data_IF_482767107722
#
_entry.id   IF_482767107722
#
_cell.length_a   1.000
_cell.length_b   1.000
_cell.length_c   1.000
_cell.angle_alpha   90.00
_cell.angle_beta   90.00
_cell.angle_gamma   90.00
#
_symmetry.space_group_name_H-M   'P 1'
#
loop_
_entity.id
_entity.type
_entity.pdbx_description
1 polymer ?
#
# COMPACT_ATOMS: atom_id res chain seq x y z
N UNK A 1 14.28 18.49 0.95
CA UNK A 1 13.02 17.83 0.86
C UNK A 1 13.30 16.31 1.23
N UNK A 2 12.45 16.70 2.06
CA UNK A 2 12.17 14.63 2.17
C UNK A 2 11.34 14.50 1.35
N UNK A 3 11.64 13.14 -0.07
CA UNK A 3 10.50 12.21 -0.86
C UNK A 3 9.73 11.60 -0.24
N UNK A 4 8.48 11.93 -0.46
CA UNK A 4 7.37 11.03 -0.25
C UNK A 4 8.09 9.69 -0.29
N UNK A 5 7.74 9.10 0.88
CA UNK A 5 8.43 7.47 0.50
C UNK A 5 7.18 6.34 0.16
N UNK A 6 6.91 5.67 -0.79
CA UNK A 6 5.66 4.63 -1.03
C UNK A 6 5.52 3.99 0.15
N UNK A 7 4.17 3.82 -0.13
CA UNK A 7 2.99 3.30 0.81
C UNK A 7 4.00 2.30 1.78
N UNK A 8 3.68 2.04 2.92
CA UNK A 8 3.83 1.41 3.90
C UNK A 8 5.79 1.38 4.32
N UNK A 9 6.40 2.04 3.40
CA UNK A 9 7.80 1.94 3.33
C UNK A 9 8.28 2.87 4.42
N UNK A 10 8.96 2.75 5.45
CA UNK A 10 9.79 3.68 6.81
C UNK A 10 11.04 4.35 6.48
N UNK A 11 11.59 2.90 6.22
CA UNK A 11 13.03 3.54 5.44
C UNK A 11 13.55 2.55 4.31
N UNK A 12 13.54 3.67 2.93
CA UNK A 12 14.72 2.54 1.75
C UNK A 12 16.25 3.01 1.97
N UNK A 13 16.98 2.02 1.90
CA UNK A 13 17.91 2.23 1.56
C UNK A 13 18.55 1.10 1.36
N UNK A 14 19.93 1.43 -0.01
CA UNK A 14 20.53 0.30 -0.75
C UNK A 14 20.60 -1.04 0.11
N UNK A 15 21.04 -1.89 -0.46
CA UNK A 15 21.04 -3.03 0.22
C UNK A 15 22.43 -3.30 0.72
N UNK A 16 23.32 -3.51 1.93
CA UNK A 16 24.55 -3.86 1.62
C UNK A 16 24.54 -4.87 2.92
N UNK A 17 25.73 -5.60 2.12
CA UNK A 17 26.50 -7.21 2.59
C UNK A 17 26.57 -7.21 4.11
N UNK A 18 27.58 -6.02 4.38
CA UNK A 18 28.13 -6.24 6.21
C UNK A 18 26.87 -5.56 7.29
N UNK A 19 25.84 -4.96 6.52
CA UNK A 19 25.62 -4.07 7.72
C UNK A 19 24.04 -4.85 7.49
N UNK A 20 23.55 -5.63 6.56
CA UNK A 20 22.10 -6.41 6.89
C UNK A 20 22.34 -7.83 6.56
N UNK A 21 23.55 -8.31 6.80
CA UNK A 21 23.84 -9.67 6.48
C UNK A 21 22.91 -10.53 7.77
N UNK A 22 22.93 -9.98 8.92
CA UNK A 22 21.62 -10.57 9.91
C UNK A 22 19.99 -10.35 9.83
N UNK A 23 19.76 -9.91 8.57
CA UNK A 23 18.14 -9.10 8.18
C UNK A 23 17.63 -10.33 7.19
N UNK A 24 16.63 -11.33 7.70
CA UNK A 24 16.17 -12.72 6.97
C UNK A 24 14.19 -12.05 6.86
N UNK A 25 13.81 -11.96 5.55
CA UNK A 25 12.49 -12.35 5.74
C UNK A 25 11.38 -13.08 6.20
N UNK A 26 10.80 -11.95 7.48
CA UNK A 26 9.83 -12.77 8.71
C UNK A 26 8.64 -13.43 7.58
N UNK A 27 8.13 -14.65 8.25
CA UNK A 27 6.89 -15.28 7.47
C UNK A 27 5.89 -14.08 7.40
N UNK A 28 4.95 -14.88 6.41
CA UNK A 28 4.15 -13.45 6.58
C UNK A 28 2.86 -14.00 7.65
N UNK A 29 2.70 -13.36 9.20
CA UNK A 29 1.76 -13.54 10.26
C UNK A 29 0.71 -12.79 9.89
N UNK A 30 0.51 -11.68 9.06
CA UNK A 30 -0.87 -11.10 8.97
C UNK A 30 -0.46 -9.29 8.17
N UNK A 31 -1.80 -9.02 8.39
CA UNK A 31 -1.91 -7.76 7.86
C UNK A 31 -1.80 -6.25 8.34
N UNK A 32 -1.90 -6.60 9.22
CA UNK A 32 -2.35 -5.75 10.38
C UNK A 32 -1.22 -4.09 9.91
N UNK A 33 -0.38 -4.53 9.67
CA UNK A 33 0.39 -2.97 9.20
C UNK A 33 -0.44 -2.31 8.11
N UNK A 34 -1.14 -2.59 7.36
CA UNK A 34 -2.38 -2.04 6.52
C UNK A 34 -4.00 -1.72 6.91
N UNK A 35 -4.09 -2.23 8.68
CA UNK A 35 -5.21 -2.04 8.90
C UNK A 35 -5.91 -0.11 8.67
N UNK A 36 -4.83 0.71 8.76
CA UNK A 36 -4.71 1.71 8.50
C UNK A 36 -4.90 2.32 7.05
N UNK A 37 -5.16 2.09 6.11
CA UNK A 37 -4.80 2.21 4.39
C UNK A 37 -6.21 2.38 4.12
N UNK A 38 -6.77 3.04 3.85
CA UNK A 38 -7.88 3.74 3.39
C UNK A 38 -7.96 3.49 1.78
N UNK A 39 -6.79 3.55 0.77
CA UNK A 39 -6.83 3.04 -0.49
C UNK A 39 -5.45 2.61 -1.03
N UNK A 40 -5.27 2.07 -1.79
CA UNK A 40 -4.10 1.50 -2.45
C UNK A 40 -4.41 1.90 -4.38
N UNK A 41 -3.11 2.55 -4.27
CA UNK A 41 -2.27 2.49 -6.11
C UNK A 41 -2.49 1.17 -6.67
N UNK A 42 -3.05 1.15 -7.83
CA UNK A 42 -3.32 -0.12 -8.65
C UNK A 42 -2.32 0.25 -10.23
N UNK A 43 -2.28 -0.71 -10.88
CA UNK A 43 -1.30 -0.70 -12.13
C UNK A 43 -2.83 -0.76 -13.11
N UNK A 44 -2.95 -0.35 -14.27
CA UNK A 44 -3.54 -0.75 -15.34
C UNK A 44 -3.96 -2.14 -15.84
N UNK A 45 -3.12 -2.72 -15.11
CA UNK A 45 -3.18 -4.33 -15.62
C UNK A 45 -3.69 -5.23 -14.37
N UNK A 46 -3.93 -4.74 -13.40
CA UNK A 46 -4.69 -5.10 -11.61
C UNK A 46 -5.97 -4.83 -12.07
N UNK A 47 -6.33 -3.83 -13.54
CA UNK A 47 -7.84 -3.34 -13.00
C UNK A 47 -9.17 -4.73 -12.97
N UNK A 48 -8.54 -5.90 -14.06
CA UNK A 48 -9.77 -7.09 -14.10
C UNK A 48 -9.54 -7.96 -12.92
N UNK A 49 -8.56 -7.87 -11.77
CA UNK A 49 -8.78 -9.02 -10.64
C UNK A 49 -9.28 -7.57 -9.61
N UNK A 50 -9.19 -6.65 -9.36
CA UNK A 50 -9.56 -5.88 -8.88
C UNK A 50 -11.46 -5.55 -9.25
N UNK A 51 -11.59 -4.87 -10.48
CA UNK A 51 -13.15 -4.69 -10.48
C UNK A 51 -14.23 -5.47 -10.04
N UNK A 52 -14.01 -6.57 -9.69
CA UNK A 52 -14.95 -7.67 -9.16
C UNK A 52 -15.04 -7.68 -7.74
N UNK A 53 -13.90 -6.83 -7.02
CA UNK A 53 -13.81 -6.70 -5.49
C UNK A 53 -13.99 -5.60 -4.81
N UNK A 54 -13.24 -4.24 -5.50
CA UNK A 54 -12.59 -3.21 -5.14
C UNK A 54 -13.23 -1.91 -6.24
N UNK A 55 -14.11 -1.06 -5.22
CA UNK A 55 -14.20 0.12 -6.36
C UNK A 55 -12.81 0.60 -6.66
N UNK A 56 -12.81 0.99 -8.32
CA UNK A 56 -11.94 1.62 -8.67
C UNK A 56 -12.17 3.09 -8.53
N UNK A 57 -11.39 3.93 -7.99
CA UNK A 57 -12.17 5.62 -8.34
C UNK A 57 -10.83 5.90 -8.52
N UNK A 58 -11.00 7.16 -9.31
CA UNK A 58 -9.16 8.10 -10.25
C UNK A 58 -9.21 9.02 -9.51
N UNK A 59 -8.45 8.84 -8.53
CA UNK A 59 -7.80 10.31 -8.08
C UNK A 59 -6.73 11.60 -8.84
N UNK A 60 -6.56 12.71 -8.71
CA UNK A 60 -6.48 13.51 -9.15
C UNK A 60 -5.09 14.57 -8.07
N UNK A 61 -3.61 14.60 -8.46
CA UNK A 61 -2.55 15.11 -7.53
C UNK A 61 -2.51 16.66 -8.17
N UNK A 62 -1.80 17.47 -7.58
CA UNK A 62 -1.83 18.98 -7.47
C UNK A 62 -1.32 19.59 -8.96
N UNK A 63 -0.40 18.20 -9.20
CA UNK A 63 0.20 18.39 -10.59
C UNK A 63 -1.15 17.85 -11.69
N UNK A 64 -2.08 17.46 -11.51
CA UNK A 64 -2.79 17.36 -12.15
C UNK A 64 -3.08 15.87 -13.59
N UNK A 65 -2.28 15.07 -12.45
CA UNK A 65 -2.03 14.04 -13.13
C UNK A 65 -3.42 13.10 -12.38
N UNK A 66 -3.44 11.95 -13.45
CA UNK A 66 -4.97 11.01 -12.92
C UNK A 66 -4.11 9.54 -12.41
N UNK A 67 -4.96 9.34 -11.58
CA UNK A 67 -4.01 8.28 -10.69
C UNK A 67 -4.89 6.49 -10.51
N UNK A 68 -5.45 5.74 -10.78
CA UNK A 68 -6.36 5.17 -10.22
C UNK A 68 -5.63 4.61 -8.82
N UNK A 69 -6.80 4.23 -7.77
CA UNK A 69 -6.94 3.68 -6.61
C UNK A 69 -8.03 2.87 -6.39
N UNK A 70 -8.05 1.68 -5.88
CA UNK A 70 -8.96 1.15 -5.07
C UNK A 70 -9.04 1.70 -4.17
N UNK A 71 -10.65 1.71 -3.36
CA UNK A 71 -11.05 1.42 -2.12
C UNK A 71 -10.75 0.48 -0.77
N UNK A 72 -10.61 0.60 0.24
CA UNK A 72 -10.33 -0.20 0.69
C UNK A 72 -11.57 -0.12 2.12
N UNK A 73 -11.52 0.89 2.96
CA UNK A 73 -12.71 1.37 3.71
C UNK A 73 -13.74 2.49 3.25
N UNK A 74 -14.81 3.18 4.22
CA UNK A 74 -15.71 3.98 3.82
C UNK A 74 -15.02 5.15 4.69
N UNK A 75 -14.28 5.17 5.88
CA UNK A 75 -13.67 5.81 6.44
C UNK A 75 -12.28 6.47 6.58
N UNK A 76 -11.81 7.40 6.89
CA UNK A 76 -10.35 8.16 6.65
C UNK A 76 -9.56 6.81 7.78
N UNK A 77 -8.49 6.41 7.36
CA UNK A 77 -7.50 5.45 7.91
C UNK A 77 -8.07 3.90 8.10
N UNK A 78 -8.87 3.48 7.58
CA UNK A 78 -9.62 1.82 7.73
C UNK A 78 -9.49 1.34 6.30
N UNK A 79 -9.08 0.18 6.53
CA UNK A 79 -9.13 -1.04 5.82
C UNK A 79 -10.17 -2.04 6.15
N UNK A 80 -11.02 -2.05 5.97
CA UNK A 80 -12.21 -3.07 5.58
C UNK A 80 -12.02 -4.89 5.38
N UNK A 81 -10.96 -4.89 4.62
CA UNK A 81 -10.43 -6.46 4.23
C UNK A 81 -9.55 -6.86 5.78
N UNK A 82 -8.84 -5.92 6.58
CA UNK A 82 -7.84 -6.62 7.92
C UNK A 82 -8.80 -6.38 8.65
N UNK A 83 -8.52 -7.84 9.80
CA UNK A 83 -9.52 -7.79 10.53
C UNK A 83 -8.69 -7.60 12.01
N UNK A 84 -9.17 -7.95 13.10
CA UNK A 84 -8.31 -8.09 14.45
C UNK A 84 -7.00 -9.21 14.91
N UNK A 85 -6.97 -9.81 13.78
CA UNK A 85 -5.90 -11.14 13.53
C UNK A 85 -5.29 -10.94 12.39
N UNK A 86 -5.42 -9.44 11.58
CA UNK A 86 -4.52 -9.48 10.61
C UNK A 86 -5.26 -9.49 9.71
#
# INVERSE_FOLDING_TARGET
MTAALPLFYKKVVPLNKEQHKELHIEPVEGFEFAAKTNSLYIAAIEFIKCVSEYVIVFGKDESENIYPVVLLGLKANQNMYVNDKG
#
